data_IF_823198257635
#
_entry.id   IF_823198257635
#
_cell.length_a   1.000
_cell.length_b   1.000
_cell.length_c   1.000
_cell.angle_alpha   90.00
_cell.angle_beta   90.00
_cell.angle_gamma   90.00
#
_symmetry.space_group_name_H-M   'P 1'
#
loop_
_entity.id
_entity.type
_entity.pdbx_description
1 polymer ?
#
# COMPACT_ATOMS: atom_id res chain seq x y z
N UNK A 1 -9.53 15.15 -4.44
CA UNK A 1 -10.07 13.98 -4.31
C UNK A 1 -8.78 13.77 -5.49
N UNK A 2 -8.33 12.62 -5.03
CA UNK A 2 -7.22 12.72 -5.64
C UNK A 2 -7.25 10.73 -6.07
N UNK A 3 -6.52 10.57 -6.54
CA UNK A 3 -6.62 8.89 -7.56
C UNK A 3 -5.75 7.89 -7.25
N UNK A 4 -5.22 7.06 -6.60
CA UNK A 4 -4.28 6.42 -6.09
C UNK A 4 -4.31 5.02 -6.69
N UNK A 5 -3.04 4.44 -6.80
CA UNK A 5 -2.59 3.29 -7.34
C UNK A 5 -2.04 2.82 -6.16
N UNK A 6 -2.57 1.15 -5.79
CA UNK A 6 -1.55 0.47 -4.82
C UNK A 6 -0.96 -0.51 -5.07
N UNK A 7 0.25 -1.23 -5.06
CA UNK A 7 0.28 -2.24 -5.41
C UNK A 7 1.34 -2.91 -4.16
N UNK A 8 0.92 -4.21 -3.81
CA UNK A 8 1.97 -4.91 -3.09
C UNK A 8 2.03 -6.03 -3.08
N UNK A 9 2.89 -6.28 -2.53
CA UNK A 9 3.39 -7.84 -2.51
C UNK A 9 3.21 -8.56 -0.91
N UNK A 10 2.56 -9.72 -0.11
CA UNK A 10 2.30 -10.34 0.93
C UNK A 10 2.97 -11.44 0.89
N UNK A 11 3.59 -12.31 1.75
CA UNK A 11 4.89 -13.12 1.79
C UNK A 11 3.49 -14.54 1.87
N UNK A 12 3.99 -15.19 1.53
CA UNK A 12 3.34 -16.76 1.29
C UNK A 12 3.43 -17.24 3.07
N UNK A 13 2.67 -17.95 3.76
CA UNK A 13 2.30 -17.93 4.70
C UNK A 13 2.39 -17.51 6.25
N UNK A 14 2.17 -18.14 7.25
CA UNK A 14 2.00 -17.00 8.51
C UNK A 14 3.22 -16.36 9.02
N UNK A 15 2.97 -14.73 9.02
CA UNK A 15 3.96 -14.11 10.07
C UNK A 15 3.06 -13.54 11.11
N UNK A 16 4.22 -13.58 11.83
CA UNK A 16 3.48 -12.38 13.29
C UNK A 16 2.30 -13.26 13.59
N UNK A 17 2.25 -14.81 13.72
CA UNK A 17 0.58 -15.54 14.24
C UNK A 17 -0.66 -15.54 12.68
N UNK A 18 -0.03 -14.34 11.90
CA UNK A 18 -1.06 -14.30 11.23
C UNK A 18 -1.21 -15.17 9.48
N UNK A 19 -1.98 -15.64 9.47
CA UNK A 19 -1.80 -16.31 7.68
C UNK A 19 -2.29 -15.21 6.90
N UNK A 20 -2.11 -15.55 5.55
CA UNK A 20 -1.94 -15.25 4.39
C UNK A 20 -3.38 -14.30 3.95
N UNK A 21 -4.19 -15.43 4.49
CA UNK A 21 -5.92 -14.90 4.18
C UNK A 21 -6.27 -13.64 5.55
N UNK A 22 -5.88 -13.67 5.98
CA UNK A 22 -5.85 -12.79 7.64
C UNK A 22 -5.13 -11.89 6.83
N UNK A 23 -3.75 -11.74 7.23
CA UNK A 23 -3.14 -10.42 6.40
C UNK A 23 -3.66 -9.46 5.17
N UNK A 24 -4.29 -10.58 4.17
CA UNK A 24 -5.00 -10.05 3.19
C UNK A 24 -6.41 -9.37 3.35
N UNK A 25 -7.31 -10.19 4.16
CA UNK A 25 -8.71 -9.28 4.49
C UNK A 25 -8.09 -8.06 5.39
N UNK A 26 -6.77 -7.91 6.37
CA UNK A 26 -6.99 -6.71 6.87
C UNK A 26 -6.60 -5.63 6.17
N UNK A 27 -5.57 -5.77 4.76
CA UNK A 27 -5.34 -5.02 4.31
C UNK A 27 -6.45 -4.66 3.08
N UNK A 28 -7.57 -5.15 2.83
CA UNK A 28 -8.60 -4.72 2.43
C UNK A 28 -9.19 -3.59 3.22
N UNK A 29 -9.74 -4.11 4.08
CA UNK A 29 -10.54 -3.34 5.69
C UNK A 29 -9.66 -2.31 5.61
N UNK A 30 -8.25 -2.25 5.87
CA UNK A 30 -7.37 -0.76 6.57
C UNK A 30 -7.75 0.15 4.74
N UNK A 31 -7.49 -0.20 3.30
CA UNK A 31 -8.09 0.13 2.22
C UNK A 31 -9.14 1.25 2.09
N UNK A 32 -10.42 -0.03 2.36
CA UNK A 32 -11.87 0.36 2.65
C UNK A 32 -12.41 1.15 3.63
N UNK A 33 -11.35 1.46 4.68
CA UNK A 33 -11.78 2.68 5.30
C UNK A 33 -11.50 4.21 4.50
N UNK A 34 -10.73 4.04 3.58
CA UNK A 34 -10.33 5.12 2.94
C UNK A 34 -10.65 5.81 1.63
N UNK A 35 -11.10 4.55 0.94
CA UNK A 35 -11.80 4.57 -0.47
C UNK A 35 -13.22 6.16 0.23
N UNK A 36 -13.04 6.82 -1.24
CA UNK A 36 -14.82 7.15 -1.50
C UNK A 36 -16.12 6.43 -2.12
N UNK A 37 -15.54 6.66 -3.67
CA UNK A 37 -17.08 6.27 -4.04
C UNK A 37 -16.67 4.90 -5.66
N UNK A 38 -15.29 5.13 -5.76
CA UNK A 38 -14.64 3.92 -6.54
C UNK A 38 -13.22 3.16 -6.27
N UNK A 39 -13.59 1.89 -6.23
CA UNK A 39 -12.96 0.74 -5.79
C UNK A 39 -12.18 -0.40 -6.66
N UNK A 40 -11.17 -0.58 -7.44
CA UNK A 40 -11.08 -1.86 -7.96
C UNK A 40 -10.16 -2.74 -7.80
N UNK A 41 -9.99 -3.96 -7.17
CA UNK A 41 -9.73 -4.86 -6.25
C UNK A 41 -9.37 -5.96 -6.45
N UNK A 42 -9.56 -6.64 -7.61
CA UNK A 42 -9.78 -7.99 -8.56
C UNK A 42 -8.08 -8.36 -8.59
N UNK A 43 -7.44 -7.76 -8.94
CA UNK A 43 -6.00 -8.00 -9.24
C UNK A 43 -5.37 -8.22 -7.85
N UNK A 44 -4.61 -9.85 -7.23
CA UNK A 44 -3.79 -10.00 -5.73
C UNK A 44 -2.57 -9.10 -5.86
N UNK A 45 -2.32 -7.76 -6.58
CA UNK A 45 -1.37 -6.94 -6.83
C UNK A 45 -1.33 -5.77 -7.08
N UNK A 46 -2.31 -5.37 -7.85
CA UNK A 46 -2.73 -3.57 -8.14
C UNK A 46 -4.38 -2.89 -7.90
N UNK A 47 -4.42 -2.41 -6.96
CA UNK A 47 -5.52 -1.14 -6.76
C UNK A 47 -5.61 -0.03 -6.89
N UNK A 48 -6.82 0.35 -7.66
CA UNK A 48 -7.07 1.59 -7.66
C UNK A 48 -7.91 2.05 -6.88
N UNK A 49 -7.81 3.79 -6.11
CA UNK A 49 -8.90 4.23 -5.14
C UNK A 49 -8.90 5.46 -5.36
N UNK A 50 -10.20 6.21 -4.92
CA UNK A 50 -10.52 7.86 -4.95
C UNK A 50 -10.56 8.19 -3.37
N UNK A 51 -9.35 8.80 -2.66
CA UNK A 51 -9.70 9.47 -1.46
C UNK A 51 -9.22 11.04 -1.40
N UNK A 52 -10.08 11.11 -0.33
CA UNK A 52 -10.00 12.74 0.80
C UNK A 52 -8.57 12.75 1.81
N UNK A 53 -7.92 11.27 1.53
CA UNK A 53 -6.58 11.14 2.78
C UNK A 53 -5.64 11.47 1.57
N UNK A 54 -4.65 11.80 2.66
CA UNK A 54 -2.97 12.06 2.04
C UNK A 54 -2.30 10.84 1.71
N UNK A 55 -1.52 10.57 1.11
CA UNK A 55 -0.73 9.41 0.72
C UNK A 55 0.04 8.83 2.13
N UNK A 56 0.09 9.87 2.65
CA UNK A 56 0.65 9.76 4.14
C UNK A 56 -0.10 9.01 5.07
N UNK A 57 -1.29 9.32 5.45
CA UNK A 57 -2.80 8.64 6.15
C UNK A 57 -2.96 6.93 5.56
N UNK A 58 -2.79 6.93 4.33
CA UNK A 58 -3.03 6.02 3.87
C UNK A 58 -2.01 4.70 4.51
N UNK A 59 -1.06 5.00 3.83
CA UNK A 59 0.13 4.57 4.23
C UNK A 59 0.20 3.97 5.77
N UNK A 60 0.12 5.13 6.29
CA UNK A 60 0.12 4.84 7.87
C UNK A 60 -0.71 3.50 8.61
N UNK A 61 -2.36 3.35 8.15
CA UNK A 61 -2.52 2.90 8.01
C UNK A 61 -2.84 0.88 7.52
N UNK A 62 -2.09 1.10 6.17
CA UNK A 62 -1.39 0.00 5.48
C UNK A 62 -0.62 -0.76 6.47
N UNK A 63 0.46 0.48 7.00
CA UNK A 63 1.74 0.04 7.87
C UNK A 63 0.90 -0.99 9.34
N UNK A 64 0.12 -0.67 9.67
CA UNK A 64 -0.67 -1.15 10.67
C UNK A 64 -1.65 -2.76 10.43
N UNK A 65 -2.05 -2.52 9.09
CA UNK A 65 -2.84 -4.01 8.87
C UNK A 65 -1.64 -5.04 7.86
N UNK A 66 -0.79 -4.89 7.40
CA UNK A 66 0.91 -5.98 7.33
C UNK A 66 1.76 -6.15 7.73
N UNK A 67 2.84 -6.76 7.85
CA UNK A 67 3.62 -7.02 8.25
C UNK A 67 4.73 -6.38 7.67
N UNK A 68 5.27 -5.64 8.54
CA UNK A 68 6.29 -4.71 7.42
C UNK A 68 7.40 -5.14 7.53
N UNK A 69 7.84 -6.01 8.10
CA UNK A 69 9.26 -6.74 8.22
C UNK A 69 9.15 -8.08 6.75
N UNK A 70 8.33 -8.00 6.80
CA UNK A 70 7.89 -9.48 5.60
C UNK A 70 7.08 -8.78 4.30
N UNK A 71 6.29 -7.70 4.51
CA UNK A 71 5.36 -7.57 3.30
C UNK A 71 5.95 -6.05 2.61
N UNK A 72 5.53 -6.00 1.71
CA UNK A 72 5.59 -4.82 0.79
C UNK A 72 4.26 -3.85 0.57
N UNK A 73 4.19 -2.46 0.45
CA UNK A 73 2.78 -1.92 -0.13
C UNK A 73 3.74 -0.58 -0.49
N UNK A 74 3.37 -0.13 -1.92
CA UNK A 74 3.66 0.98 -2.41
C UNK A 74 2.32 1.95 -3.09
N UNK A 75 1.90 3.21 -2.04
CA UNK A 75 0.97 4.12 -2.88
C UNK A 75 1.73 4.99 -3.20
N UNK A 76 0.93 5.40 -4.93
CA UNK A 76 1.59 6.33 -5.93
C UNK A 76 0.21 7.30 -5.98
N UNK A 77 0.17 8.56 -6.13
CA UNK A 77 -1.05 9.25 -7.03
C UNK A 77 -0.29 9.64 -8.47
N UNK A 78 -1.81 9.53 -8.94
CA UNK A 78 -1.94 9.83 -10.16
C UNK A 78 -1.54 11.42 -10.53
N UNK A 79 -1.98 11.83 -9.43
CA UNK A 79 -2.53 13.23 -10.05
C UNK A 79 -0.85 14.01 -9.35
N UNK A 80 -0.04 13.72 -8.44
CA UNK A 80 1.00 14.41 -8.04
C UNK A 80 2.28 13.14 -8.02
N UNK A 81 3.53 13.60 -8.42
CA UNK A 81 4.38 12.58 -8.91
C UNK A 81 5.48 12.62 -7.74
N UNK A 82 4.53 12.28 -6.55
CA UNK A 82 4.91 11.44 -5.22
C UNK A 82 4.03 9.88 -5.12
N UNK A 83 4.75 9.01 -4.42
CA UNK A 83 4.40 8.05 -3.91
C UNK A 83 4.86 7.92 -2.34
N UNK A 84 4.16 6.92 -1.64
CA UNK A 84 4.69 6.44 0.02
C UNK A 84 4.56 4.63 -0.23
N UNK A 85 6.18 4.70 0.36
CA UNK A 85 6.26 3.41 0.46
C UNK A 85 6.44 2.57 1.67
N UNK A 86 5.74 1.60 2.09
CA UNK A 86 5.60 0.46 3.71
C UNK A 86 6.00 -0.88 3.19
N UNK A 87 6.97 -0.75 4.03
CA UNK A 87 7.28 -2.32 4.63
C UNK A 87 8.60 -2.94 4.27
N UNK A 88 8.99 -3.97 3.64
CA UNK A 88 10.41 -5.11 3.28
C UNK A 88 11.05 -4.34 2.29
N UNK A 89 11.58 -3.52 1.79
CA UNK A 89 12.34 -2.89 0.42
C UNK A 89 13.60 -3.62 -0.17
N UNK A 90 13.95 -4.18 -0.69
CA UNK A 90 15.16 -4.72 -0.92
C UNK A 90 15.99 -3.60 -1.38
N UNK A 91 15.17 -3.04 -2.53
CA UNK A 91 15.89 -2.14 -3.91
C UNK A 91 15.58 -0.84 -3.35
N UNK A 92 14.94 -0.54 -2.69
CA UNK A 92 15.06 1.29 -1.85
C UNK A 92 15.62 1.79 -2.82
N UNK A 93 17.11 2.49 -3.29
CA UNK A 93 18.12 3.19 -4.10
C UNK A 93 17.30 3.08 -5.52
N UNK A 94 17.38 1.96 -6.07
CA UNK A 94 16.64 1.42 -7.26
C UNK A 94 14.97 2.53 -7.50
N UNK A 95 14.68 2.32 -6.34
CA UNK A 95 13.00 2.84 -6.29
C UNK A 95 13.13 4.38 -5.99
N UNK A 96 14.14 5.28 -5.69
CA UNK A 96 13.71 6.15 -5.43
C UNK A 96 14.16 6.69 -6.87
N UNK A 97 15.36 6.37 -7.28
CA UNK A 97 15.80 6.58 -8.79
C UNK A 97 14.84 6.97 -9.40
N UNK A 98 13.69 5.87 -9.51
CA UNK A 98 12.44 5.67 -10.78
C UNK A 98 11.74 7.06 -10.16
N UNK A 99 11.40 7.21 -8.43
CA UNK A 99 10.48 7.86 -8.28
C UNK A 99 11.28 8.91 -7.17
N UNK A 100 11.87 10.18 -7.69
CA UNK A 100 12.46 11.10 -6.88
C UNK A 100 11.65 11.43 -5.87
N UNK A 101 10.38 11.72 -5.71
CA UNK A 101 9.65 12.43 -4.43
C UNK A 101 9.10 11.04 -3.84
N UNK A 102 9.92 10.00 -3.66
CA UNK A 102 9.21 8.87 -2.83
C UNK A 102 9.31 8.87 -1.21
N UNK A 103 8.59 8.83 -0.47
CA UNK A 103 8.28 8.62 1.35
C UNK A 103 8.52 7.66 1.67
N UNK A 104 8.64 7.33 2.94
CA UNK A 104 8.60 5.90 4.12
C UNK A 104 7.65 6.21 4.79
N UNK A 105 6.45 5.50 5.23
CA UNK A 105 5.84 5.19 6.57
C UNK A 105 6.03 4.48 7.42
#
# INVERSE_FOLDING_TARGET
>A
MTTYWITFRLAAGSVGGRDYDTRYGALIEAVKAHRANHWWYEPTSFWLIDSNSTGAQIAASIKNAIAPAEDLALVGSMEFKNAVVVGNIAEMATLKALVPLLTTA
#
